data_IF_935035776360
#
_entry.id   IF_935035776360
#
_cell.length_a   1.000
_cell.length_b   1.000
_cell.length_c   1.000
_cell.angle_alpha   90.00
_cell.angle_beta   90.00
_cell.angle_gamma   90.00
#
_symmetry.space_group_name_H-M   'P 1'
#
loop_
_entity.id
_entity.type
_entity.pdbx_description
1 polymer ?
#
# COMPACT_ATOMS: atom_id res chain seq x y z
N UNK A 1 -23.75 -6.39 -13.51
CA UNK A 1 -22.58 -5.93 -13.40
C UNK A 1 -22.49 -4.49 -12.54
N UNK A 2 -21.95 -4.30 -11.77
CA UNK A 2 -21.77 -2.81 -11.28
C UNK A 2 -21.24 -1.78 -11.89
N UNK A 3 -21.07 -0.84 -11.85
CA UNK A 3 -20.20 0.27 -12.46
C UNK A 3 -19.18 0.96 -11.25
N UNK A 4 -18.47 1.20 -11.61
CA UNK A 4 -17.67 2.24 -10.82
C UNK A 4 -18.19 3.47 -10.51
N UNK A 5 -17.97 4.01 -9.22
CA UNK A 5 -19.09 5.25 -8.42
C UNK A 5 -18.27 6.44 -8.90
N UNK A 6 -16.42 6.13 -9.27
CA UNK A 6 -16.25 7.10 -10.45
C UNK A 6 -16.62 6.77 -11.91
N UNK A 7 -17.36 7.82 -12.68
CA UNK A 7 -17.74 7.87 -13.53
C UNK A 7 -17.08 8.39 -14.85
N UNK A 8 -15.53 8.68 -14.53
CA UNK A 8 -14.58 9.00 -15.12
C UNK A 8 -13.51 7.55 -14.96
N UNK A 9 -13.68 6.54 -14.40
CA UNK A 9 -13.04 5.41 -13.95
C UNK A 9 -12.45 4.91 -15.24
N UNK A 10 -11.05 4.27 -15.35
CA UNK A 10 -10.47 4.06 -16.79
C UNK A 10 -11.37 2.57 -17.12
N UNK A 11 -10.88 2.27 -18.16
CA UNK A 11 -11.53 0.76 -18.69
C UNK A 11 -10.86 -0.54 -17.53
N UNK A 12 -9.48 -0.67 -17.21
CA UNK A 12 -8.44 -1.06 -16.42
C UNK A 12 -9.69 -1.16 -15.13
N UNK A 13 -9.95 0.20 -14.55
CA UNK A 13 -10.71 0.13 -13.00
C UNK A 13 -11.88 -0.80 -12.98
N UNK A 14 -13.13 -0.58 -14.15
CA UNK A 14 -14.17 -1.23 -14.48
C UNK A 14 -13.53 -2.91 -14.51
N UNK A 15 -12.77 -2.84 -15.40
CA UNK A 15 -12.41 -4.41 -15.73
C UNK A 15 -11.72 -5.11 -14.10
N UNK A 16 -11.20 -4.40 -13.44
CA UNK A 16 -10.56 -5.13 -11.89
C UNK A 16 -12.12 -5.23 -10.92
N UNK A 17 -12.76 -3.95 -11.45
CA UNK A 17 -14.19 -4.75 -10.44
C UNK A 17 -15.10 -5.64 -10.54
N UNK A 18 -15.04 -5.82 -11.91
CA UNK A 18 -15.48 -6.45 -12.42
C UNK A 18 -14.95 -8.10 -12.20
N UNK A 19 -13.61 -8.36 -12.15
CA UNK A 19 -12.58 -9.34 -11.61
C UNK A 19 -12.81 -9.90 -10.06
N UNK A 20 -13.05 -8.36 -9.36
CA UNK A 20 -13.49 -8.94 -7.82
C UNK A 20 -14.81 -9.62 -7.73
N UNK A 21 -15.84 -8.73 -8.72
CA UNK A 21 -17.22 -9.22 -8.53
C UNK A 21 -17.57 -10.92 -9.17
N UNK A 22 -16.42 -11.07 -9.90
CA UNK A 22 -16.76 -12.48 -10.55
C UNK A 22 -16.47 -13.74 -9.37
N UNK A 23 -15.00 -12.91 -8.64
CA UNK A 23 -14.38 -14.10 -7.81
C UNK A 23 -15.47 -14.34 -6.37
N UNK A 24 -16.16 -13.08 -6.08
CA UNK A 24 -16.61 -13.09 -4.52
C UNK A 24 -17.73 -14.19 -4.89
N UNK A 25 -17.57 -14.92 -3.59
CA UNK A 25 -18.47 -16.15 -3.70
C UNK A 25 -18.19 -17.34 -4.59
N UNK A 26 -17.04 -17.21 -4.99
CA UNK A 26 -16.44 -18.13 -5.80
C UNK A 26 -14.76 -18.59 -5.50
N UNK A 27 -14.01 -17.50 -4.84
CA UNK A 27 -12.95 -18.33 -4.15
C UNK A 27 -12.63 -16.62 -3.61
N UNK A 28 -10.92 -17.05 -3.04
CA UNK A 28 -10.56 -16.20 -2.15
C UNK A 28 -9.12 -15.51 -2.66
N UNK A 29 -9.31 -14.15 -2.29
CA UNK A 29 -8.04 -13.41 -3.06
C UNK A 29 -6.90 -13.48 -1.68
N UNK A 30 -6.23 -14.44 -1.97
CA UNK A 30 -4.80 -13.24 -1.14
C UNK A 30 -3.82 -12.56 -0.94
N UNK A 31 -3.60 -11.37 -0.73
CA UNK A 31 -2.73 -10.56 -0.08
C UNK A 31 -1.68 -10.32 1.34
N UNK A 32 -1.13 -9.93 0.78
CA UNK A 32 -0.04 -9.31 1.96
C UNK A 32 0.28 -7.83 1.79
N UNK A 33 0.15 -6.98 2.87
CA UNK A 33 0.74 -5.63 3.10
C UNK A 33 2.29 -5.69 3.58
N UNK A 34 2.76 -5.04 2.54
CA UNK A 34 4.23 -5.19 3.06
C UNK A 34 4.82 -3.50 3.37
N UNK A 35 5.23 -3.08 4.51
CA UNK A 35 5.58 -1.75 4.78
C UNK A 35 6.90 -1.34 4.42
N UNK A 36 7.35 -2.28 3.92
CA UNK A 36 8.89 -1.80 3.05
C UNK A 36 9.09 -2.08 1.80
N UNK A 37 10.01 -1.30 1.01
CA UNK A 37 9.96 -1.55 -0.53
C UNK A 37 11.09 -3.08 -0.61
N UNK A 38 11.97 -3.49 0.27
CA UNK A 38 12.62 -4.71 -0.05
C UNK A 38 11.65 -5.98 0.20
N UNK A 39 10.38 -5.92 0.61
CA UNK A 39 9.04 -7.07 0.30
C UNK A 39 10.05 -7.91 0.53
N UNK A 40 10.35 -7.88 2.01
CA UNK A 40 10.72 -9.51 2.41
C UNK A 40 9.49 -10.14 2.93
N UNK A 41 8.37 -10.15 3.48
CA UNK A 41 7.18 -10.68 3.53
C UNK A 41 6.84 -11.51 2.09
N UNK A 42 6.86 -11.27 1.11
CA UNK A 42 6.44 -11.45 0.04
C UNK A 42 7.60 -12.43 -0.77
N UNK A 43 8.83 -12.44 -0.74
CA UNK A 43 10.01 -13.27 -0.73
C UNK A 43 9.98 -14.95 -0.19
N UNK A 44 9.48 -14.55 1.37
CA UNK A 44 9.20 -15.20 2.59
C UNK A 44 8.25 -16.33 1.81
N UNK A 45 7.06 -15.41 1.66
CA UNK A 45 5.88 -16.13 0.92
C UNK A 45 6.07 -17.27 -0.27
N UNK A 46 6.94 -16.71 -0.84
CA UNK A 46 6.95 -16.95 -1.97
C UNK A 46 8.14 -18.43 -2.06
N UNK A 47 9.02 -18.11 -0.98
CA UNK A 47 10.03 -19.52 -0.20
C UNK A 47 9.03 -20.46 -0.06
N UNK A 48 8.50 -20.07 0.77
CA UNK A 48 7.89 -21.21 1.66
C UNK A 48 6.52 -21.96 0.76
N UNK A 49 5.54 -20.66 0.47
CA UNK A 49 4.88 -21.89 -0.54
C UNK A 49 4.79 -21.96 -1.67
N UNK A 50 5.92 -21.68 -2.72
CA UNK A 50 6.00 -21.49 -3.52
C UNK A 50 5.32 -20.63 -5.10
N UNK A 51 4.02 -19.91 -4.30
CA UNK A 51 3.32 -19.12 -4.36
C UNK A 51 3.55 -17.20 -3.89
N UNK A 52 3.00 -16.49 -4.91
CA UNK A 52 3.16 -15.21 -4.36
C UNK A 52 1.48 -14.42 -4.49
N UNK A 53 1.16 -13.87 -3.59
CA UNK A 53 0.04 -13.20 -3.15
C UNK A 53 -0.55 -12.58 -4.56
N UNK A 54 -1.79 -12.60 -4.57
CA UNK A 54 -2.28 -11.77 -6.23
C UNK A 54 -2.60 -10.21 -5.17
N UNK A 55 -2.67 -9.89 -3.91
CA UNK A 55 -2.84 -8.24 -3.69
C UNK A 55 -1.60 -8.27 -2.64
N UNK A 56 -1.37 -6.79 -3.27
CA UNK A 56 -0.04 -6.14 -2.61
C UNK A 56 -0.39 -4.88 -1.96
N UNK A 57 -0.51 -4.95 -0.74
CA UNK A 57 -0.70 -3.87 0.23
C UNK A 57 0.78 -2.66 0.57
N UNK A 58 0.56 -1.16 0.18
CA UNK A 58 1.54 -0.49 -0.38
C UNK A 58 1.57 0.65 0.89
N UNK A 59 2.30 1.11 1.15
CA UNK A 59 2.40 2.77 2.62
C UNK A 59 2.68 3.47 1.37
N UNK A 60 2.37 4.93 1.89
CA UNK A 60 2.54 6.05 1.30
C UNK A 60 3.07 7.32 2.28
N UNK A 61 3.27 6.51 3.52
CA UNK A 61 4.07 7.68 4.45
C UNK A 61 5.09 8.20 3.58
N UNK A 62 5.93 8.20 3.04
CA UNK A 62 7.02 8.38 2.71
C UNK A 62 7.10 9.81 2.07
N UNK A 63 5.57 9.92 1.53
CA UNK A 63 4.79 10.76 0.72
C UNK A 63 3.93 11.61 1.30
N UNK A 64 4.27 11.87 2.84
CA UNK A 64 3.74 12.91 3.53
C UNK A 64 4.06 14.00 3.41
N UNK A 65 4.01 15.12 2.99
CA UNK A 65 4.42 16.59 3.27
C UNK A 65 4.89 17.26 4.81
N UNK A 66 4.16 16.56 5.65
CA UNK A 66 5.01 17.18 6.75
C UNK A 66 6.21 16.33 7.93
N UNK A 67 6.47 15.70 7.24
CA UNK A 67 7.45 14.43 7.51
C UNK A 67 8.58 15.40 8.40
N UNK A 68 8.46 15.07 10.16
CA UNK A 68 9.56 15.66 11.42
C UNK A 68 10.54 14.85 11.00
N UNK A 69 11.79 15.08 10.17
CA UNK A 69 12.69 14.19 10.58
C UNK A 69 13.79 14.57 11.39
N UNK A 70 13.37 16.29 12.40
CA UNK A 70 14.18 16.34 13.53
C UNK A 70 13.53 15.46 14.89
N UNK A 71 12.51 15.23 14.68
CA UNK A 71 11.97 14.88 15.82
C UNK A 71 11.57 13.73 16.04
N UNK A 72 10.55 13.36 15.08
CA UNK A 72 10.16 11.77 14.92
C UNK A 72 11.18 10.77 15.33
N UNK A 73 10.65 9.08 16.40
CA UNK A 73 11.54 8.19 16.92
C UNK A 73 12.29 7.41 14.96
N UNK A 74 13.08 6.83 15.71
CA UNK A 74 13.68 5.93 14.80
C UNK A 74 13.00 5.26 14.32
N UNK A 75 12.43 4.53 14.68
CA UNK A 75 11.21 3.62 13.93
C UNK A 75 10.48 4.18 12.83
N UNK A 76 9.81 5.43 13.32
CA UNK A 76 8.95 5.98 12.52
C UNK A 76 10.14 6.59 11.41
N UNK A 77 11.49 7.00 11.31
CA UNK A 77 12.07 7.29 10.27
C UNK A 77 12.66 6.15 9.20
N UNK A 78 12.74 5.20 9.78
CA UNK A 78 13.21 4.11 9.23
C UNK A 78 12.34 3.28 8.43
N UNK A 79 10.85 3.56 8.75
CA UNK A 79 9.30 3.29 7.80
C UNK A 79 9.23 4.69 6.76
N UNK A 80 10.04 5.92 7.27
CA UNK A 80 9.64 6.69 5.74
C UNK A 80 10.48 6.64 5.00
N UNK A 81 12.34 6.02 5.07
CA UNK A 81 13.47 5.71 4.62
C UNK A 81 12.53 4.96 3.87
N UNK A 82 12.19 3.75 3.97
CA UNK A 82 12.39 2.30 3.75
C UNK A 82 10.89 2.04 2.52
N UNK A 83 9.85 3.47 2.29
CA UNK A 83 9.11 3.28 1.86
C UNK A 83 9.05 4.83 0.82
N UNK A 84 10.45 4.89 1.12
CA UNK A 84 10.89 5.77 -0.56
C UNK A 84 10.65 5.29 -1.85
N UNK A 85 10.14 5.45 -2.92
CA UNK A 85 10.12 5.28 -4.19
C UNK A 85 8.99 3.73 -4.08
N UNK A 86 7.96 3.83 -3.08
CA UNK A 86 6.88 3.04 -2.97
C UNK A 86 5.83 3.24 -4.26
N UNK A 87 5.65 4.62 -4.91
CA UNK A 87 4.61 4.11 -6.06
C UNK A 87 5.58 3.75 -7.29
N UNK A 88 7.09 3.72 -7.05
CA UNK A 88 7.96 3.19 -8.30
C UNK A 88 7.51 1.62 -8.27
N UNK A 89 8.33 1.02 -6.90
CA UNK A 89 7.76 0.21 -6.52
C UNK A 89 6.50 -0.54 -6.89
N UNK A 90 5.53 -0.24 -6.85
CA UNK A 90 4.34 -0.65 -6.63
C UNK A 90 4.03 -0.77 -8.59
N UNK A 91 4.58 0.48 -9.00
CA UNK A 91 4.18 -0.02 -10.52
C UNK A 91 4.70 -1.05 -11.16
N UNK A 92 6.08 -1.04 -11.04
CA UNK A 92 6.82 -2.05 -11.23
C UNK A 92 6.20 -3.76 -10.82
N UNK A 93 5.96 -3.55 -9.89
CA UNK A 93 5.34 -5.10 -9.03
C UNK A 93 4.00 -5.79 -9.59
N UNK A 94 3.46 -4.20 -10.15
CA UNK A 94 2.03 -4.64 -10.85
C UNK A 94 2.43 -5.50 -12.39
N UNK A 95 3.17 -4.80 -13.05
CA UNK A 95 3.35 -4.86 -14.28
C UNK A 95 4.33 -6.58 -14.33
N UNK A 96 5.15 -6.71 -13.62
CA UNK A 96 5.78 -8.06 -13.19
C UNK A 96 4.39 -9.36 -12.60
N UNK A 97 3.70 -9.31 -11.95
CA UNK A 97 3.23 -10.03 -11.51
C UNK A 97 1.54 -9.99 -11.85
N UNK A 98 1.21 -8.92 -12.27
CA UNK A 98 -0.66 -8.76 -12.72
C UNK A 98 -1.39 -8.88 -11.82
N UNK A 99 -0.67 -8.21 -10.54
CA UNK A 99 -1.72 -8.43 -9.33
C UNK A 99 -2.24 -7.34 -8.79
N UNK A 100 -3.13 -7.32 -7.89
CA UNK A 100 -3.82 -5.86 -7.42
C UNK A 100 -3.10 -5.34 -6.78
N UNK A 101 -3.14 -3.94 -6.47
CA UNK A 101 -2.79 -3.43 -5.53
C UNK A 101 -3.96 -2.31 -4.58
N UNK A 102 -3.23 -2.10 -3.34
CA UNK A 102 -3.67 -1.45 -2.47
C UNK A 102 -2.47 -0.16 -1.79
N UNK A 103 -3.36 0.55 -0.84
CA UNK A 103 -2.52 1.50 -0.62
C UNK A 103 -2.97 2.32 0.79
N UNK A 104 -2.68 2.26 1.70
CA UNK A 104 -2.75 2.85 2.86
C UNK A 104 -1.13 4.48 3.14
N UNK A 105 -1.93 4.87 3.97
CA UNK A 105 -1.73 6.77 3.90
C UNK A 105 -1.48 6.48 5.24
N UNK A 106 -0.64 6.55 6.27
CA UNK A 106 -0.57 7.04 7.69
C UNK A 106 1.12 8.34 7.27
N UNK A 107 0.09 9.81 7.36
CA UNK A 107 0.46 10.84 7.28
C UNK A 107 1.43 11.25 8.50
N UNK A 108 2.14 12.38 8.70
CA UNK A 108 2.19 13.11 9.65
C UNK A 108 1.22 14.43 9.89
N UNK A 109 0.66 14.81 10.85
CA UNK A 109 -0.25 15.41 10.77
C UNK A 109 0.20 16.99 10.74
N UNK A 110 -0.30 17.95 9.64
CA UNK A 110 -0.08 19.04 9.09
C UNK A 110 -0.24 19.96 10.33
N UNK A 111 -0.77 19.70 12.10
CA UNK A 111 -0.76 20.79 13.13
C UNK A 111 0.13 20.90 13.93
N UNK A 112 1.24 19.49 13.40
CA UNK A 112 2.45 19.26 14.18
C UNK A 112 2.68 18.27 14.56
N UNK A 113 3.63 17.69 15.25
CA UNK A 113 3.74 16.19 15.97
C UNK A 113 5.08 15.24 16.04
N UNK A 114 5.13 14.33 17.22
CA UNK A 114 6.31 13.88 16.66
C UNK A 114 6.70 13.20 15.24
N UNK A 115 5.65 12.11 15.34
CA UNK A 115 5.58 10.75 14.63
C UNK A 115 4.35 10.88 13.32
N UNK A 116 3.67 10.00 12.98
CA UNK A 116 3.34 9.43 12.23
C UNK A 116 1.99 9.62 12.76
N UNK A 117 0.89 9.46 12.13
CA UNK A 117 -0.76 9.47 12.68
C UNK A 117 -1.23 8.63 13.47
N UNK A 118 -0.24 7.75 13.56
CA UNK A 118 -1.23 6.83 14.89
C UNK A 118 -0.36 7.15 16.25
N UNK A 119 0.42 8.02 16.22
CA UNK A 119 1.42 8.58 17.35
C UNK A 119 1.62 9.94 17.10
N UNK A 120 0.72 10.70 16.95
CA UNK A 120 0.39 12.29 16.57
C UNK A 120 -0.17 12.73 17.78
N UNK A 121 0.74 13.29 18.43
CA UNK A 121 0.28 14.64 19.28
C UNK A 121 -0.68 15.64 18.51
N UNK A 122 -2.13 16.30 18.85
CA UNK A 122 -2.35 16.95 18.18
C UNK A 122 -3.11 16.79 16.84
N UNK A 123 -3.89 16.10 16.73
CA UNK A 123 -4.81 15.09 15.90
C UNK A 123 -6.44 15.96 15.89
N UNK A 124 -6.50 16.75 16.58
CA UNK A 124 -7.94 17.31 17.26
C UNK A 124 -8.46 18.49 15.98
#
# INVERSE_FOLDING_TARGET
MQKPVNKNASKEAAELLHYLEKTAGHGIITGQHTQTNPMEEISYIKEVTGKTPKLRGFELLAYSPNINEKDAGEACLTEVYENRDTLKTAMKWAKESDGILTFSFHWFSPLGGRDKSFYAEHTD
#
